data_IF_089086345042
#
_entry.id   IF_089086345042
#
_cell.length_a   1.000
_cell.length_b   1.000
_cell.length_c   1.000
_cell.angle_alpha   90.00
_cell.angle_beta   90.00
_cell.angle_gamma   90.00
#
_symmetry.space_group_name_H-M   'P 1'
#
loop_
_entity.id
_entity.type
_entity.pdbx_description
1 polymer ?
#
# COMPACT_ATOMS: atom_id res chain seq x y z
N UNK A 1 18.47 -2.42 22.25
CA UNK A 1 18.92 -2.26 20.94
C UNK A 1 19.76 -0.90 20.78
N UNK A 2 21.32 -1.24 20.26
CA UNK A 2 22.13 -0.49 20.05
C UNK A 2 21.52 0.62 18.72
N UNK A 3 20.99 0.06 17.75
CA UNK A 3 20.28 0.86 16.70
C UNK A 3 19.72 1.92 16.99
N UNK A 4 18.70 1.87 18.15
CA UNK A 4 17.54 2.81 18.44
C UNK A 4 16.27 1.51 18.55
N UNK A 5 14.98 2.47 18.96
CA UNK A 5 13.82 1.56 18.93
C UNK A 5 13.09 1.63 17.81
N UNK A 6 13.39 3.07 17.05
CA UNK A 6 12.29 3.15 15.78
C UNK A 6 12.88 1.98 15.07
N UNK A 7 13.71 1.58 14.68
CA UNK A 7 13.88 0.13 13.87
C UNK A 7 13.19 -0.89 14.16
N UNK A 8 12.75 -1.13 15.26
CA UNK A 8 12.17 -2.28 15.82
C UNK A 8 10.74 -1.99 16.01
N UNK A 9 10.29 -0.81 15.80
CA UNK A 9 8.82 -0.45 15.92
C UNK A 9 8.56 -0.34 14.54
N UNK A 10 9.12 -0.04 13.58
CA UNK A 10 8.99 -0.27 12.22
C UNK A 10 8.44 -1.31 11.57
N UNK A 11 9.12 -2.40 12.19
CA UNK A 11 9.06 -4.05 11.82
C UNK A 11 7.99 -4.98 12.72
N UNK A 12 7.94 -3.83 13.74
CA UNK A 12 6.82 -4.52 14.63
C UNK A 12 6.17 -5.56 14.11
N UNK A 13 5.55 -6.74 14.11
CA UNK A 13 4.20 -7.47 14.01
C UNK A 13 4.80 -8.14 12.58
N UNK A 14 5.58 -7.49 11.64
CA UNK A 14 5.61 -8.34 10.23
C UNK A 14 7.11 -9.13 10.68
N UNK A 15 7.58 -9.90 9.36
CA UNK A 15 9.07 -10.71 9.34
C UNK A 15 10.13 -9.41 8.85
N UNK A 16 11.36 -9.44 9.84
CA UNK A 16 11.93 -8.56 10.09
C UNK A 16 13.31 -8.91 9.53
N UNK A 17 13.36 -10.24 8.64
CA UNK A 17 14.52 -10.86 8.53
C UNK A 17 15.16 -10.29 7.45
N UNK A 18 14.92 -10.12 6.53
CA UNK A 18 15.28 -8.84 5.75
C UNK A 18 16.58 -8.04 6.09
N UNK A 19 15.93 -7.42 6.83
CA UNK A 19 16.59 -5.75 7.55
C UNK A 19 17.58 -6.76 8.83
N UNK A 20 17.52 -7.47 9.29
CA UNK A 20 18.36 -7.98 9.68
C UNK A 20 19.65 -8.41 9.54
N UNK A 21 19.08 -9.23 8.50
CA UNK A 21 20.68 -9.67 7.28
C UNK A 21 21.12 -8.70 6.55
N UNK A 22 20.28 -7.36 6.20
CA UNK A 22 21.28 -6.32 5.47
C UNK A 22 22.44 -5.31 6.80
N UNK A 23 21.53 -5.02 7.76
CA UNK A 23 22.60 -4.61 8.45
C UNK A 23 23.36 -5.62 9.15
N UNK A 24 23.78 -6.83 9.25
CA UNK A 24 25.23 -7.83 9.10
C UNK A 24 25.47 -7.66 10.69
N UNK A 25 24.07 -8.01 11.31
CA UNK A 25 24.52 -8.36 12.88
C UNK A 25 25.60 -9.28 13.16
N UNK A 26 25.98 -9.06 14.21
CA UNK A 26 27.18 -9.76 14.95
C UNK A 26 27.12 -11.20 15.20
N UNK A 27 27.89 -12.32 15.19
CA UNK A 27 27.92 -13.13 15.79
C UNK A 27 27.00 -13.58 17.23
N UNK A 28 27.56 -12.63 17.66
CA UNK A 28 27.22 -12.29 19.28
C UNK A 28 25.59 -11.84 19.63
N UNK A 29 24.77 -10.79 18.88
CA UNK A 29 23.84 -10.14 18.56
C UNK A 29 22.99 -11.36 17.96
N UNK A 30 23.46 -12.29 17.30
CA UNK A 30 22.64 -13.55 16.72
C UNK A 30 22.31 -14.30 17.53
N UNK A 31 23.07 -14.17 18.69
CA UNK A 31 23.02 -15.41 19.81
C UNK A 31 22.20 -14.61 20.96
N UNK A 32 22.07 -13.29 20.72
CA UNK A 32 21.34 -12.74 22.00
C UNK A 32 19.66 -12.80 21.58
N UNK A 33 20.02 -12.62 20.09
CA UNK A 33 18.56 -12.65 19.50
C UNK A 33 17.62 -13.90 20.29
N UNK A 34 18.34 -15.10 19.98
CA UNK A 34 17.91 -16.57 20.23
C UNK A 34 17.62 -16.48 21.81
N UNK A 35 18.15 -16.02 22.74
CA UNK A 35 17.16 -15.39 23.94
C UNK A 35 15.97 -14.71 24.43
N UNK A 36 15.18 -14.28 23.08
CA UNK A 36 14.13 -13.69 23.10
C UNK A 36 13.12 -14.10 22.29
N UNK A 37 13.13 -15.30 21.93
CA UNK A 37 12.35 -16.43 21.20
C UNK A 37 11.21 -17.08 22.03
N UNK A 38 10.02 -16.63 21.64
CA UNK A 38 8.82 -16.96 22.23
C UNK A 38 7.87 -18.25 21.58
N UNK A 39 8.43 -18.13 20.40
CA UNK A 39 7.51 -19.07 19.38
C UNK A 39 8.28 -19.25 18.36
N UNK A 40 7.09 -20.51 17.19
CA UNK A 40 7.27 -20.09 16.08
C UNK A 40 5.98 -19.77 15.04
N UNK A 41 6.35 -19.10 13.98
CA UNK A 41 5.50 -19.02 12.67
C UNK A 41 4.55 -20.17 12.73
N UNK A 42 2.93 -19.85 13.02
CA UNK A 42 2.34 -20.87 12.46
C UNK A 42 2.19 -21.73 11.46
N UNK A 43 2.38 -23.25 11.05
CA UNK A 43 2.70 -24.08 9.73
C UNK A 43 2.02 -23.07 8.26
N UNK A 44 0.37 -22.48 8.55
CA UNK A 44 -0.14 -22.28 8.07
C UNK A 44 0.66 -20.83 6.75
N UNK A 45 1.02 -19.95 7.82
CA UNK A 45 1.73 -18.73 7.43
C UNK A 45 2.72 -18.45 7.05
N UNK A 46 3.66 -19.55 7.04
CA UNK A 46 5.19 -19.66 6.98
C UNK A 46 5.35 -19.89 5.45
N UNK A 47 4.56 -20.09 4.60
CA UNK A 47 4.37 -20.24 2.81
C UNK A 47 3.91 -18.03 2.73
N UNK A 48 3.45 -17.50 3.32
CA UNK A 48 3.45 -16.67 3.61
C UNK A 48 4.07 -15.15 3.21
N UNK A 49 4.84 -15.80 4.30
CA UNK A 49 6.10 -14.82 4.18
C UNK A 49 7.26 -15.36 2.63
N UNK A 50 7.33 -16.02 1.94
CA UNK A 50 8.35 -16.21 1.40
C UNK A 50 7.50 -15.71 -0.17
N UNK A 51 6.02 -15.48 0.06
CA UNK A 51 5.21 -15.02 -1.21
C UNK A 51 5.70 -13.41 -1.03
N UNK A 52 6.04 -12.51 -1.33
CA UNK A 52 6.18 -11.72 -1.37
C UNK A 52 4.54 -10.81 -1.23
N UNK A 53 4.53 -10.37 0.22
CA UNK A 53 3.18 -9.88 1.13
C UNK A 53 2.25 -9.80 -0.01
N UNK A 54 1.73 -9.70 -1.00
CA UNK A 54 0.50 -8.79 -1.48
C UNK A 54 -0.11 -7.77 -0.80
N UNK A 55 0.48 -6.91 -0.74
CA UNK A 55 0.32 -5.69 0.04
C UNK A 55 -1.15 -5.07 -0.17
N UNK A 56 -1.58 -5.45 0.80
CA UNK A 56 -2.63 -4.60 1.35
C UNK A 56 -2.89 -3.44 0.95
N UNK A 57 -2.92 -3.11 -0.20
CA UNK A 57 -3.55 -2.05 -1.36
C UNK A 57 -4.90 -2.16 -0.85
N UNK A 58 -5.35 -1.99 -0.12
CA UNK A 58 -6.92 -1.77 0.51
C UNK A 58 -7.29 -0.48 -0.72
N UNK A 59 -6.76 -1.00 -2.36
CA UNK A 59 -7.43 -0.51 -3.72
C UNK A 59 -8.95 -0.16 -2.61
N UNK A 60 -8.53 1.55 -2.58
CA UNK A 60 -10.22 1.96 -2.83
C UNK A 60 -10.13 1.90 -3.94
N UNK A 61 -11.19 0.86 -4.22
CA UNK A 61 -12.00 1.11 -5.66
C UNK A 61 -12.10 2.39 -6.11
N UNK A 62 -11.34 2.65 -6.96
CA UNK A 62 -11.48 4.17 -7.87
C UNK A 62 -11.87 4.13 -9.12
N UNK A 63 -12.76 3.98 -8.92
CA UNK A 63 -14.56 3.54 -9.99
C UNK A 63 -14.15 5.11 -10.47
N UNK A 64 -13.13 6.32 -10.57
CA UNK A 64 -13.00 7.35 -10.80
C UNK A 64 -12.43 7.54 -12.39
N UNK A 65 -11.94 6.41 -12.65
CA UNK A 65 -11.26 6.74 -14.35
C UNK A 65 -12.37 6.28 -15.36
N UNK A 66 -13.38 5.47 -14.93
CA UNK A 66 -14.17 5.43 -16.20
C UNK A 66 -15.62 6.76 -16.53
N UNK A 67 -16.18 6.09 -16.18
CA UNK A 67 -17.18 7.44 -15.70
C UNK A 67 -17.05 8.76 -16.21
N UNK A 68 -15.89 9.63 -15.38
CA UNK A 68 -15.14 11.05 -15.29
C UNK A 68 -14.75 10.88 -17.05
N UNK A 69 -14.50 10.03 -17.86
CA UNK A 69 -13.83 10.19 -18.89
C UNK A 69 -14.97 10.43 -20.08
N UNK A 70 -15.95 9.73 -19.90
CA UNK A 70 -17.20 10.33 -20.88
C UNK A 70 -18.31 11.09 -19.93
N UNK A 71 -18.90 11.16 -18.83
CA UNK A 71 -19.68 12.05 -17.69
C UNK A 71 -19.34 13.47 -18.79
N UNK A 72 -17.70 13.94 -17.92
CA UNK A 72 -17.14 15.51 -18.55
C UNK A 72 -17.67 15.91 -19.75
N UNK A 73 -17.27 15.10 -20.65
CA UNK A 73 -16.84 16.01 -22.55
C UNK A 73 -18.65 16.09 -22.64
N UNK A 74 -19.89 14.97 -22.21
CA UNK A 74 -20.85 14.62 -22.51
C UNK A 74 -21.97 16.03 -21.84
N UNK A 75 -21.55 16.13 -20.43
CA UNK A 75 -22.37 17.57 -19.80
C UNK A 75 -21.91 18.72 -20.68
N UNK A 76 -20.28 19.10 -21.11
CA UNK A 76 -19.43 20.18 -21.55
C UNK A 76 -20.23 20.60 -22.94
N UNK A 77 -20.40 19.57 -23.75
CA UNK A 77 -21.53 19.48 -25.21
C UNK A 77 -22.92 19.98 -24.74
N UNK A 78 -23.32 19.33 -24.00
CA UNK A 78 -24.84 19.80 -23.53
C UNK A 78 -25.21 21.06 -23.20
N UNK A 79 -24.35 21.83 -22.19
CA UNK A 79 -24.25 22.85 -21.73
C UNK A 79 -24.03 23.88 -23.00
N UNK A 80 -22.75 23.71 -23.97
CA UNK A 80 -22.65 24.77 -24.99
C UNK A 80 -23.69 24.38 -26.17
N UNK A 81 -24.59 23.24 -26.27
CA UNK A 81 -25.62 22.79 -27.29
C UNK A 81 -26.81 23.82 -26.52
N UNK A 82 -27.40 23.62 -25.29
CA UNK A 82 -28.26 24.77 -24.68
C UNK A 82 -27.83 25.98 -24.82
N UNK A 83 -26.70 26.90 -24.67
CA UNK A 83 -26.36 27.84 -24.60
C UNK A 83 -26.17 28.71 -26.29
N UNK A 84 -26.03 27.23 -27.00
CA UNK A 84 -26.26 27.76 -28.70
C UNK A 84 -27.43 28.05 -28.74
N UNK A 85 -28.41 27.23 -27.96
CA UNK A 85 -29.88 26.94 -28.16
C UNK A 85 -31.13 28.17 -28.12
N UNK A 86 -30.36 28.74 -27.07
CA UNK A 86 -30.75 30.00 -25.86
C UNK A 86 -30.53 31.28 -27.17
N UNK A 87 -29.02 31.38 -27.62
CA UNK A 87 -28.81 32.68 -28.14
C UNK A 87 -29.16 32.60 -29.65
N UNK A 88 -29.91 31.28 -30.24
CA UNK A 88 -30.76 31.52 -32.02
C UNK A 88 -32.21 31.61 -31.63
N UNK A 89 -31.97 31.22 -30.31
CA UNK A 89 -34.08 31.61 -29.92
C UNK A 89 -34.24 32.82 -29.82
N UNK A 90 -33.16 33.82 -29.31
CA UNK A 90 -32.97 35.45 -28.96
C UNK A 90 -32.65 35.91 -30.58
N UNK A 91 -32.54 35.93 -31.72
CA UNK A 91 -32.51 36.24 -32.96
C UNK A 91 -33.64 35.71 -33.61
#
# INVERSE_FOLDING_TARGET
HPGGEEVLREQAGGDATENFEDVGHSTDARELSKTFIIGELHPDDRSKITRPAETLITTVDSDSSWWTNWVIPAISALVVALMYRIYVSED
#
